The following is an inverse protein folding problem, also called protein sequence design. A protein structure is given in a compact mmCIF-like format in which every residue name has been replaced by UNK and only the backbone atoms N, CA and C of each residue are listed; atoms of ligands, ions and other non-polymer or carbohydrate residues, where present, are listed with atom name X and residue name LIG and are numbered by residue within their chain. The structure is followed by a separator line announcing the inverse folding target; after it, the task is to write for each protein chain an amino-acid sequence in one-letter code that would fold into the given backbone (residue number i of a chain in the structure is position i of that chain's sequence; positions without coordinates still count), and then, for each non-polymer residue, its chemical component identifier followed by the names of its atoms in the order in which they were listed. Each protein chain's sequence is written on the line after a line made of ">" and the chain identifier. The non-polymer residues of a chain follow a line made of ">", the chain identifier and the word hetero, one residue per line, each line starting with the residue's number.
data_IF_487246217839
#
_entry.id   IF_487246217839
#
_cell.length_a   1.000
_cell.length_b   1.000
_cell.length_c   1.000
_cell.angle_alpha   90.00
_cell.angle_beta   90.00
_cell.angle_gamma   90.00
#
_symmetry.space_group_name_H-M   'P 1'
#
loop_
_entity.id
_entity.type
_entity.pdbx_description
1 polymer ?
#
# COMPACT_ATOMS: atom_id res chain seq x y z
N UNK A 1 48.63 -35.36 6.91
CA UNK A 1 48.39 -34.28 6.10
C UNK A 1 46.73 -34.29 6.50
N UNK A 2 45.99 -33.26 7.49
CA UNK A 2 44.74 -33.46 7.78
C UNK A 2 44.02 -32.30 7.06
N UNK A 3 43.47 -32.26 6.00
CA UNK A 3 42.52 -31.38 5.52
C UNK A 3 41.59 -31.00 6.53
N UNK A 4 41.55 -29.79 6.95
CA UNK A 4 39.71 -29.48 7.43
C UNK A 4 39.23 -28.99 6.17
N UNK A 5 37.79 -29.83 6.12
CA UNK A 5 36.91 -29.54 5.67
C UNK A 5 36.32 -27.58 6.62
N UNK A 6 36.73 -26.66 6.03
CA UNK A 6 35.51 -25.46 6.40
C UNK A 6 34.03 -25.65 5.70
N UNK A 7 33.68 -25.76 6.69
CA UNK A 7 32.06 -26.03 7.21
C UNK A 7 31.35 -25.00 6.22
N UNK A 8 31.17 -24.57 4.79
CA UNK A 8 29.98 -23.46 4.48
C UNK A 8 28.73 -23.35 5.01
N UNK A 9 29.05 -22.19 6.14
CA UNK A 9 27.78 -22.16 6.96
C UNK A 9 27.27 -20.90 5.79
N UNK A 10 26.35 -22.10 5.01
CA UNK A 10 24.92 -21.28 4.14
C UNK A 10 24.24 -21.02 5.14
N UNK A 11 24.51 -19.01 5.38
CA UNK A 11 23.51 -18.33 5.96
C UNK A 11 22.29 -18.57 5.24
N UNK A 12 20.99 -18.81 5.98
CA UNK A 12 20.09 -18.28 5.19
C UNK A 12 19.73 -17.27 4.43
N UNK A 13 19.58 -16.90 3.34
CA UNK A 13 19.56 -15.02 2.52
C UNK A 13 18.67 -14.85 4.19
N UNK A 14 18.86 -13.40 4.29
CA UNK A 14 18.34 -12.52 4.97
C UNK A 14 17.10 -12.24 4.85
N UNK A 15 15.89 -12.19 5.05
CA UNK A 15 14.44 -12.14 4.72
C UNK A 15 14.29 -10.81 5.01
N UNK A 16 13.68 -10.20 3.52
CA UNK A 16 13.43 -8.61 3.78
C UNK A 16 11.99 -8.53 4.59
N UNK A 17 11.71 -7.86 5.61
CA UNK A 17 10.47 -7.43 6.20
C UNK A 17 11.05 -6.12 6.27
N UNK A 18 9.05 -5.68 6.54
CA UNK A 18 9.37 -4.03 6.81
C UNK A 18 9.88 -3.77 7.59
N UNK A 19 10.04 -2.26 7.83
CA UNK A 19 10.64 -2.00 9.21
C UNK A 19 9.27 -0.64 9.45
N UNK A 20 8.18 -0.56 9.08
CA UNK A 20 7.14 0.27 9.45
C UNK A 20 5.99 -0.83 10.05
N UNK A 21 5.19 -0.57 11.10
CA UNK A 21 4.37 -1.76 10.81
C UNK A 21 3.00 -1.73 9.86
N UNK A 22 2.62 -2.81 9.54
CA UNK A 22 1.53 -3.23 8.91
C UNK A 22 0.31 -3.54 9.51
N UNK A 23 -0.51 -2.61 8.76
CA UNK A 23 -2.33 -2.64 9.49
C UNK A 23 -2.99 -3.19 8.42
N UNK A 24 -3.90 -3.75 8.55
CA UNK A 24 -5.33 -4.36 7.59
C UNK A 24 -6.60 -4.00 8.59
N UNK A 25 -7.05 -3.07 8.15
CA UNK A 25 -8.23 -2.50 8.65
C UNK A 25 -9.47 -3.67 7.66
N UNK A 26 -10.32 -4.22 8.84
CA UNK A 26 -11.29 -5.35 7.98
C UNK A 26 -12.37 -5.10 8.78
N UNK A 27 -13.60 -5.25 7.92
CA UNK A 27 -14.96 -5.40 8.45
C UNK A 27 -15.78 -6.89 8.00
N UNK A 28 -16.35 -7.77 8.62
CA UNK A 28 -17.09 -8.40 8.20
C UNK A 28 -16.50 -9.84 6.72
N UNK A 29 -15.07 -10.08 7.71
CA UNK A 29 -14.35 -10.62 5.98
C UNK A 29 -13.11 -12.13 7.05
N UNK A 30 -13.89 -11.93 8.38
CA UNK A 30 -12.86 -12.96 9.25
C UNK A 30 -13.01 -14.28 8.45
N UNK A 31 -14.04 -14.50 7.19
CA UNK A 31 -14.34 -15.69 6.58
C UNK A 31 -13.22 -15.89 5.80
N UNK A 32 -12.88 -15.01 5.26
CA UNK A 32 -12.30 -14.60 3.87
C UNK A 32 -11.30 -13.74 4.06
N UNK A 33 -10.27 -13.66 4.54
CA UNK A 33 -9.05 -12.53 4.89
C UNK A 33 -7.81 -12.59 4.06
N UNK A 34 -8.29 -11.95 2.67
CA UNK A 34 -7.28 -12.26 1.66
C UNK A 34 -6.04 -11.51 1.81
N UNK A 35 -6.06 -10.50 2.49
CA UNK A 35 -5.02 -9.81 2.49
C UNK A 35 -4.03 -10.07 3.87
N UNK A 36 -4.80 -11.02 5.45
CA UNK A 36 -4.43 -11.73 6.11
C UNK A 36 -3.79 -12.57 5.43
N UNK A 37 -4.59 -13.65 4.85
CA UNK A 37 -3.86 -14.90 3.97
C UNK A 37 -2.61 -14.79 3.52
N UNK A 38 -2.39 -13.27 2.75
CA UNK A 38 -1.45 -13.68 1.93
C UNK A 38 -0.11 -12.96 2.98
N UNK A 39 -0.18 -12.46 3.82
CA UNK A 39 0.64 -11.64 5.06
C UNK A 39 0.79 -13.06 5.42
N UNK A 40 0.76 -13.78 6.27
CA UNK A 40 0.83 -14.96 6.60
C UNK A 40 1.65 -15.79 5.93
N UNK A 41 1.30 -15.83 4.57
CA UNK A 41 1.92 -16.90 3.82
C UNK A 41 3.29 -16.76 3.34
N UNK A 42 3.52 -14.90 3.25
CA UNK A 42 4.54 -14.30 3.06
C UNK A 42 5.10 -13.95 4.43
N UNK A 43 4.77 -14.39 5.69
CA UNK A 43 5.32 -14.92 7.13
C UNK A 43 5.84 -12.93 7.48
N UNK A 44 5.11 -12.02 6.92
CA UNK A 44 5.20 -10.99 7.29
C UNK A 44 4.18 -10.31 8.72
N UNK A 45 4.70 -9.74 9.66
CA UNK A 45 4.17 -8.76 11.04
C UNK A 45 3.46 -8.13 10.56
N UNK A 46 1.96 -8.31 10.78
CA UNK A 46 1.20 -7.32 10.61
C UNK A 46 0.03 -7.07 12.10
N UNK A 47 -1.14 -5.82 11.41
CA UNK A 47 -2.03 -6.08 12.56
C UNK A 47 -3.28 -6.04 12.01
N UNK A 48 -4.52 -6.55 12.20
CA UNK A 48 -5.95 -6.99 11.61
C UNK A 48 -6.58 -5.40 12.64
N UNK A 49 -7.37 -4.71 12.44
CA UNK A 49 -7.62 -3.50 12.93
C UNK A 49 -9.40 -4.02 12.76
N UNK A 50 -10.02 -4.27 13.84
CA UNK A 50 -11.47 -4.73 13.67
C UNK A 50 -12.38 -4.10 14.58
N UNK A 51 -13.33 -3.75 14.22
CA UNK A 51 -14.43 -2.92 14.84
C UNK A 51 -15.07 -3.90 16.46
N UNK A 52 -15.04 -3.62 17.15
CA UNK A 52 -15.08 -4.53 18.50
C UNK A 52 -16.15 -5.92 18.49
N UNK A 53 -17.42 -5.28 18.19
CA UNK A 53 -17.92 -6.91 17.47
C UNK A 53 -17.85 -7.53 16.99
N UNK A 54 -16.83 -7.27 16.21
CA UNK A 54 -16.06 -8.38 14.99
C UNK A 54 -14.97 -9.34 15.56
N UNK A 55 -14.39 -8.77 16.73
CA UNK A 55 -13.40 -9.20 17.23
C UNK A 55 -13.34 -10.70 17.86
N UNK A 56 -14.36 -11.12 17.99
CA UNK A 56 -13.95 -12.65 18.68
C UNK A 56 -13.86 -13.50 17.54
N UNK A 57 -14.63 -13.22 16.05
CA UNK A 57 -14.93 -13.94 15.19
C UNK A 57 -13.16 -13.64 14.23
N UNK A 58 -12.71 -12.23 14.44
CA UNK A 58 -11.29 -12.62 13.97
C UNK A 58 -10.29 -13.10 15.10
N UNK A 59 -10.39 -12.97 15.80
CA UNK A 59 -9.26 -13.85 17.24
C UNK A 59 -9.33 -15.22 16.25
N UNK A 60 -11.02 -16.17 16.54
CA UNK A 60 -10.70 -17.35 16.31
C UNK A 60 -10.41 -17.70 14.66
N UNK A 61 -10.22 -16.68 13.71
CA UNK A 61 -10.07 -16.96 12.45
C UNK A 61 -8.64 -16.71 12.24
N UNK A 62 -7.67 -15.72 12.80
CA UNK A 62 -6.42 -15.47 12.93
C UNK A 62 -5.76 -15.15 13.79
N UNK A 63 -6.38 -15.45 15.30
CA UNK A 63 -5.26 -15.44 16.15
C UNK A 63 -4.18 -16.62 16.37
N UNK A 64 -4.35 -17.42 16.11
CA UNK A 64 -3.35 -18.80 15.72
C UNK A 64 -1.93 -18.31 14.89
N UNK A 65 -2.24 -17.58 14.20
CA UNK A 65 -1.25 -17.10 12.75
C UNK A 65 0.07 -16.25 14.34
N UNK A 66 1.37 -16.80 14.01
CA UNK A 66 2.36 -16.05 14.54
C UNK A 66 2.63 -14.50 14.47
N UNK A 67 1.77 -14.26 12.88
CA UNK A 67 2.01 -12.95 12.40
C UNK A 67 1.32 -11.78 12.42
N UNK A 68 0.09 -12.30 13.07
CA UNK A 68 -1.19 -11.79 13.24
C UNK A 68 -0.59 -11.29 14.57
N UNK A 69 -1.73 -9.76 14.61
CA UNK A 69 -1.94 -9.32 15.85
C UNK A 69 -3.66 -8.84 15.29
N UNK A 70 -4.32 -9.08 16.19
CA UNK A 70 -6.04 -8.48 16.11
C UNK A 70 -6.07 -7.18 16.94
N UNK A 71 -5.79 -6.41 16.53
CA UNK A 71 -6.39 -4.81 17.66
C UNK A 71 -7.92 -4.75 16.98
N UNK A 72 -8.89 -4.02 18.37
CA UNK A 72 -9.58 -3.91 18.64
C UNK A 72 -10.00 -2.43 18.53
N UNK A 73 -10.69 -2.00 17.82
CA UNK A 73 -11.12 -0.56 17.77
C UNK A 73 -11.91 0.10 18.99
N UNK A 74 -11.78 1.36 19.56
CA UNK A 74 -12.60 1.48 20.68
C UNK A 74 -13.92 2.10 20.35
N UNK A 75 -14.14 1.67 19.50
CA UNK A 75 -15.70 2.55 18.56
C UNK A 75 -15.82 1.22 17.61
N UNK A 76 -17.19 1.61 16.96
CA UNK A 76 -18.31 1.09 16.49
C UNK A 76 -19.19 1.41 15.37
N UNK A 77 -19.25 0.52 14.63
CA UNK A 77 -20.26 0.80 13.54
C UNK A 77 -20.71 2.44 12.61
N UNK A 78 -19.17 2.75 12.29
CA UNK A 78 -18.82 4.25 11.65
C UNK A 78 -19.41 4.32 9.95
N UNK A 79 -19.61 2.95 9.44
CA UNK A 79 -19.92 3.20 8.15
C UNK A 79 -19.19 3.71 7.03
N UNK A 80 -17.65 3.89 7.58
CA UNK A 80 -16.42 4.39 6.63
C UNK A 80 -15.14 3.53 7.47
N UNK A 81 -14.22 3.48 6.84
CA UNK A 81 -12.66 3.34 6.67
C UNK A 81 -11.87 4.06 8.42
N UNK A 82 -12.54 5.37 7.19
CA UNK A 82 -11.83 6.63 8.12
C UNK A 82 -11.40 7.20 9.52
N UNK A 83 -12.44 6.54 10.41
CA UNK A 83 -11.96 6.43 11.33
C UNK A 83 -11.34 5.60 12.40
N UNK A 84 -10.88 4.48 11.42
CA UNK A 84 -10.04 3.12 11.74
C UNK A 84 -8.70 3.92 11.11
N UNK A 85 -8.69 4.61 10.14
CA UNK A 85 -7.55 5.14 9.93
C UNK A 85 -6.44 5.74 10.36
N UNK A 86 -7.73 6.76 10.77
CA UNK A 86 -6.79 7.87 11.86
C UNK A 86 -6.56 7.25 13.23
N UNK A 87 -6.97 6.61 13.43
CA UNK A 87 -7.07 5.20 14.94
C UNK A 87 -5.32 4.78 14.52
N UNK A 88 -5.43 4.20 13.30
CA UNK A 88 -4.37 3.28 12.95
C UNK A 88 -3.20 4.42 12.77
N UNK A 89 -3.25 5.78 12.52
CA UNK A 89 -2.43 6.59 12.84
C UNK A 89 -1.68 7.01 14.10
N UNK A 90 -2.45 7.04 15.08
CA UNK A 90 -2.66 7.30 15.92
C UNK A 90 -1.56 6.42 17.05
N UNK A 91 -2.31 5.11 16.64
CA UNK A 91 -1.22 4.07 17.73
C UNK A 91 0.06 3.97 16.83
N UNK A 92 0.18 4.04 15.41
CA UNK A 92 1.77 4.12 15.44
C UNK A 92 2.14 5.22 15.65
N UNK A 93 2.05 6.06 15.81
CA UNK A 93 2.81 7.38 16.18
C UNK A 93 2.89 7.19 18.03
N UNK A 94 2.18 6.67 18.66
CA UNK A 94 1.85 6.34 19.90
C UNK A 94 3.31 5.04 20.39
N UNK A 95 3.75 4.31 19.10
CA UNK A 95 4.74 3.19 19.02
C UNK A 95 6.05 3.78 18.97
N UNK A 96 5.94 5.14 18.55
CA UNK A 96 7.06 5.82 17.85
C UNK A 96 7.69 5.76 16.39
N UNK A 97 6.76 5.46 15.86
CA UNK A 97 6.69 5.24 14.14
C UNK A 97 6.79 6.31 13.37
N UNK A 98 7.56 6.79 12.51
CA UNK A 98 7.08 8.06 11.73
C UNK A 98 6.25 7.67 10.24
N UNK A 99 6.42 6.38 10.55
CA UNK A 99 5.55 5.89 8.94
C UNK A 99 4.57 4.61 9.46
N UNK A 100 3.50 4.15 8.43
CA UNK A 100 2.89 2.93 8.63
C UNK A 100 2.63 2.38 7.25
N UNK A 101 2.59 0.85 7.10
CA UNK A 101 1.75 0.68 5.70
C UNK A 101 -0.33 0.43 6.34
N UNK A 102 -0.62 0.55 5.28
CA UNK A 102 -2.26 0.35 5.45
C UNK A 102 -2.47 -0.24 4.35
N UNK A 103 -3.15 -1.58 4.52
CA UNK A 103 -3.72 -2.10 3.22
C UNK A 103 -5.46 -2.67 3.54
N UNK A 104 -5.74 -2.37 2.24
CA UNK A 104 -7.21 -2.73 2.18
C UNK A 104 -7.48 -4.67 1.85
N UNK A 105 -8.15 -4.66 2.94
CA UNK A 105 -8.88 -6.47 2.99
C UNK A 105 -8.55 -7.46 1.83
N UNK A 106 -8.60 -7.02 1.23
CA UNK A 106 -8.83 -7.68 -0.44
C UNK A 106 -7.75 -7.79 -1.69
N UNK A 107 -6.36 -7.80 -1.08
CA UNK A 107 -5.59 -8.06 -1.33
C UNK A 107 -4.61 -9.76 -1.44
N UNK A 108 -4.49 -10.02 -2.29
CA UNK A 108 -4.47 -11.42 -2.97
C UNK A 108 -2.44 -11.85 -2.91
N UNK A 109 -1.64 -10.65 -2.99
CA UNK A 109 -0.46 -10.79 -2.60
C UNK A 109 0.26 -9.72 -3.81
N UNK A 110 1.89 -9.70 -4.18
CA UNK A 110 2.33 -8.63 -5.04
C UNK A 110 3.20 -9.46 -6.23
N UNK A 111 3.11 -8.66 -7.18
CA UNK A 111 4.24 -9.31 -8.24
C UNK A 111 4.92 -8.08 -8.51
N UNK A 112 5.90 -8.55 -8.97
CA UNK A 112 7.52 -7.46 -9.57
C UNK A 112 7.31 -7.40 -10.75
N UNK A 113 7.62 -6.61 -11.47
CA UNK A 113 7.42 -6.27 -12.94
C UNK A 113 9.09 -5.82 -13.85
N UNK A 114 9.16 -6.44 -14.58
CA UNK A 114 10.43 -6.71 -15.18
C UNK A 114 9.76 -6.95 -16.66
N UNK A 115 10.46 -5.50 -17.50
CA UNK A 115 9.56 -4.81 -18.72
C UNK A 115 8.34 -5.57 -18.91
N UNK A 116 7.92 -6.62 -19.76
CA UNK A 116 6.61 -6.61 -19.84
C UNK A 116 6.02 -8.44 -18.88
N UNK A 117 7.32 -8.56 -18.11
CA UNK A 117 7.38 -9.67 -17.36
C UNK A 117 6.78 -9.63 -16.32
N UNK A 118 5.82 -10.73 -15.26
CA UNK A 118 5.27 -10.25 -13.90
C UNK A 118 5.54 -11.52 -13.26
N UNK A 119 6.42 -11.79 -12.33
CA UNK A 119 6.54 -12.44 -11.09
C UNK A 119 5.73 -12.47 -9.44
N UNK A 120 5.31 -13.12 -9.43
CA UNK A 120 4.88 -13.22 -7.77
C UNK A 120 6.32 -12.81 -6.60
N UNK A 121 6.21 -11.97 -5.92
CA UNK A 121 7.15 -11.78 -5.09
C UNK A 121 7.17 -11.45 -3.94
N UNK A 122 7.32 -11.62 -2.87
CA UNK A 122 7.29 -11.69 -1.05
C UNK A 122 6.60 -10.04 -0.70
N UNK A 123 5.76 -10.14 0.06
CA UNK A 123 5.41 -8.70 0.43
C UNK A 123 5.84 -8.18 1.05
N UNK A 124 7.01 -8.78 1.82
CA UNK A 124 8.02 -8.18 2.59
C UNK A 124 8.94 -7.78 1.85
N UNK A 125 9.78 -8.14 0.95
CA UNK A 125 10.85 -7.49 0.09
C UNK A 125 10.17 -6.40 -0.58
N UNK A 126 8.55 -6.11 -1.37
CA UNK A 126 8.12 -5.06 -1.91
C UNK A 126 7.92 -3.95 -0.84
N UNK A 127 7.57 -4.14 0.62
CA UNK A 127 7.34 -3.11 1.41
C UNK A 127 8.75 -2.51 1.27
N UNK A 128 9.51 -3.61 1.63
CA UNK A 128 10.71 -2.83 2.22
C UNK A 128 11.82 -2.20 1.03
N UNK A 129 11.86 -2.54 0.10
CA UNK A 129 12.04 -1.66 -1.20
C UNK A 129 11.49 -0.14 -1.43
N UNK A 130 10.30 0.10 -0.93
CA UNK A 130 9.29 0.67 -1.22
C UNK A 130 9.70 1.79 -0.23
N UNK A 131 9.88 1.35 1.30
CA UNK A 131 10.38 1.97 2.12
C UNK A 131 11.86 3.10 2.14
N UNK A 132 12.51 2.28 1.64
CA UNK A 132 13.75 2.41 1.23
C UNK A 132 13.97 3.56 0.50
N UNK A 133 13.39 3.03 -0.77
CA UNK A 133 13.14 4.49 -1.90
C UNK A 133 12.65 5.48 -1.53
N UNK A 134 11.30 5.48 -0.79
CA UNK A 134 10.68 6.46 0.25
C UNK A 134 11.76 6.86 0.99
N UNK A 135 12.33 6.66 1.86
CA UNK A 135 12.82 6.96 3.39
C UNK A 135 14.21 8.30 1.81
N UNK A 136 14.24 8.13 1.11
CA UNK A 136 15.04 8.68 -0.01
C UNK A 136 14.55 10.65 0.28
N UNK A 137 13.62 10.79 0.31
CA UNK A 137 12.78 11.89 0.45
C UNK A 137 12.41 12.39 1.31
N UNK A 138 12.78 13.82 1.48
CA UNK A 138 12.23 14.13 2.61
C UNK A 138 11.02 14.48 2.67
N UNK A 139 10.06 15.21 1.55
CA UNK A 139 8.36 15.36 1.01
C UNK A 139 7.91 14.40 0.94
N UNK A 140 7.99 13.36 0.86
CA UNK A 140 7.03 12.29 0.64
C UNK A 140 6.04 11.93 1.59
N UNK A 141 4.91 12.28 1.22
CA UNK A 141 3.67 12.32 2.22
C UNK A 141 3.12 10.97 2.24
N UNK A 142 3.08 10.14 1.19
CA UNK A 142 1.96 8.84 0.80
C UNK A 142 2.89 8.59 -0.33
N UNK A 143 3.66 6.75 0.41
CA UNK A 143 4.01 6.16 -0.65
C UNK A 143 3.13 5.36 -0.87
N UNK A 144 3.33 3.98 -2.19
CA UNK A 144 2.38 3.05 -2.38
C UNK A 144 2.63 2.53 -3.27
N UNK A 145 1.47 1.04 -3.40
CA UNK A 145 1.63 0.03 -4.75
C UNK A 145 0.74 0.65 -6.03
N UNK A 146 1.17 0.43 -6.68
CA UNK A 146 0.21 0.28 -8.06
C UNK A 146 -0.36 -1.14 -8.35
N UNK A 147 -1.92 -1.07 -8.77
CA UNK A 147 -2.55 -2.35 -9.17
C UNK A 147 -2.13 -2.90 -10.64
N UNK A 148 -1.91 -4.19 -10.59
CA UNK A 148 -1.37 -4.87 -11.53
C UNK A 148 -2.41 -4.67 -12.69
N UNK A 149 -3.42 -4.86 -12.63
CA UNK A 149 -4.27 -4.86 -13.62
C UNK A 149 -4.05 -3.46 -14.41
N UNK A 150 -3.67 -2.11 -14.01
CA UNK A 150 -3.36 -0.83 -14.56
C UNK A 150 -1.90 -0.97 -14.89
N UNK A 151 -1.52 -2.04 -14.66
CA UNK A 151 0.24 -1.80 -15.02
C UNK A 151 0.40 -2.84 -16.63
N UNK A 152 -0.49 -3.18 -17.57
CA UNK A 152 -0.36 -3.54 -18.76
C UNK A 152 0.40 -2.83 -19.78
N UNK A 153 1.58 -3.75 -20.27
CA UNK A 153 2.07 -3.62 -21.82
C UNK A 153 2.87 -2.38 -21.88
N UNK A 154 3.02 -1.56 -21.38
CA UNK A 154 4.09 -0.61 -21.75
C UNK A 154 5.90 -0.87 -21.43
N UNK A 155 6.28 -1.17 -23.22
CA UNK A 155 7.68 -0.65 -22.93
C UNK A 155 8.08 0.42 -22.66
N UNK A 156 8.54 0.26 -21.17
CA UNK A 156 9.40 1.64 -20.86
C UNK A 156 8.04 2.57 -19.83
N UNK A 157 7.32 1.69 -19.23
CA UNK A 157 6.86 2.67 -18.08
C UNK A 157 7.92 2.88 -16.89
N UNK A 158 7.84 3.66 -16.12
CA UNK A 158 8.53 4.33 -15.35
C UNK A 158 8.49 3.43 -14.24
N UNK A 159 9.30 2.71 -13.44
CA UNK A 159 9.10 2.00 -12.01
C UNK A 159 8.53 2.37 -10.89
N UNK A 160 8.20 4.10 -11.29
CA UNK A 160 7.29 4.95 -10.33
C UNK A 160 6.45 5.85 -10.78
N UNK A 161 5.81 6.30 -10.43
CA UNK A 161 4.85 7.69 -10.48
C UNK A 161 5.04 8.90 -9.57
N UNK A 162 5.70 10.02 -9.62
CA UNK A 162 4.97 10.65 -8.55
C UNK A 162 3.78 11.97 -8.49
N UNK A 163 3.37 12.72 -8.00
CA UNK A 163 2.36 13.08 -7.61
C UNK A 163 0.92 13.06 -7.95
N UNK A 164 0.85 11.84 -7.72
CA UNK A 164 -0.26 10.84 -8.25
C UNK A 164 -1.61 10.23 -7.26
N UNK A 165 -2.54 9.44 -7.27
CA UNK A 165 -3.17 8.86 -6.33
C UNK A 165 -2.71 7.77 -6.18
N UNK A 166 -2.49 7.85 -4.88
CA UNK A 166 -1.90 6.00 -3.52
C UNK A 166 -3.40 5.74 -3.27
N UNK A 167 -3.20 4.44 -3.49
CA UNK A 167 -4.54 3.68 -3.01
C UNK A 167 -4.47 2.70 -2.25
N UNK A 168 -5.42 1.96 -1.25
CA UNK A 168 -5.25 0.60 -1.30
C UNK A 168 -4.29 0.11 -0.26
N UNK A 169 -2.99 0.34 -0.53
CA UNK A 169 -1.77 -0.22 -0.25
C UNK A 169 -0.62 0.44 0.12
N UNK A 170 -0.96 1.69 1.21
CA UNK A 170 -0.22 2.86 0.99
C UNK A 170 0.51 2.60 2.29
N UNK A 171 1.62 3.56 2.35
CA UNK A 171 3.20 3.36 3.33
C UNK A 171 2.62 5.11 3.61
N UNK A 172 2.14 5.94 4.62
CA UNK A 172 1.85 7.15 5.39
C UNK A 172 2.52 7.42 6.09
N UNK A 173 3.01 8.62 6.08
CA UNK A 173 4.63 9.90 6.50
C UNK A 173 3.53 9.76 8.09
N UNK A 174 3.62 9.57 9.20
CA UNK A 174 2.79 9.78 10.25
C UNK A 174 2.83 11.78 10.79
N UNK A 175 4.11 11.87 10.84
CA UNK A 175 4.51 13.30 10.88
C UNK A 175 3.91 14.27 9.89
N UNK A 176 3.05 14.15 8.99
CA UNK A 176 2.48 15.16 8.37
C UNK A 176 1.32 15.72 8.98
N UNK A 177 0.67 16.41 8.75
CA UNK A 177 -0.51 17.61 9.22
C UNK A 177 -1.79 16.74 8.64
N UNK A 178 -1.46 15.71 7.68
CA UNK A 178 -3.10 15.67 6.66
C UNK A 178 -3.63 14.29 7.62
N UNK A 179 -5.49 14.39 7.91
CA UNK A 179 -5.93 13.19 8.33
C UNK A 179 -6.89 13.16 7.47
N UNK A 180 -7.38 11.79 7.47
CA UNK A 180 -8.68 11.48 6.22
C UNK A 180 -9.69 11.71 7.17
N UNK A 181 -10.89 12.28 6.33
CA UNK A 181 -11.84 13.17 6.38
C UNK A 181 -12.75 12.63 5.09
N UNK A 182 -14.11 12.80 5.77
CA UNK A 182 -15.08 12.61 4.99
C UNK A 182 -15.62 11.08 5.35
N UNK A 183 -16.63 10.53 4.32
CA UNK A 183 -17.19 9.08 4.68
C UNK A 183 -16.48 8.63 3.11
N UNK A 184 -16.03 9.00 2.13
CA UNK A 184 -15.54 8.49 1.20
C UNK A 184 -14.78 9.25 -0.21
N UNK A 185 -14.08 8.17 -0.81
CA UNK A 185 -12.83 9.09 -1.82
C UNK A 185 -12.02 9.00 -0.74
N UNK A 186 -12.09 8.53 0.43
CA UNK A 186 -10.79 9.51 1.80
C UNK A 186 -9.15 9.20 0.88
N UNK A 187 -8.84 8.19 0.31
CA UNK A 187 -7.78 7.86 -0.42
C UNK A 187 -7.28 8.84 -1.47
N UNK A 188 -8.27 9.72 -2.28
CA UNK A 188 -8.06 10.69 -3.48
C UNK A 188 -8.28 11.88 -2.31
N UNK A 189 -8.86 12.14 -1.19
CA UNK A 189 -9.04 13.31 -0.67
C UNK A 189 -7.48 13.44 0.51
N UNK A 190 -7.15 12.03 1.18
CA UNK A 190 -5.51 12.63 1.29
C UNK A 190 -4.16 13.03 0.89
N UNK A 191 -4.80 12.17 -0.75
CA UNK A 191 -3.62 12.89 -2.08
C UNK A 191 -3.80 14.47 -1.98
N UNK A 192 -4.94 14.66 -2.19
CA UNK A 192 -5.40 16.07 -2.74
C UNK A 192 -4.48 16.67 -1.44
N UNK A 193 -5.40 16.90 -0.01
CA UNK A 193 -4.51 17.56 0.71
C UNK A 193 -2.75 17.60 0.75
N UNK A 194 -2.18 16.44 0.45
CA UNK A 194 -0.73 15.90 0.84
C UNK A 194 0.02 17.39 -0.69
N UNK A 195 -0.47 16.88 -1.87
CA UNK A 195 -0.57 17.80 -2.97
C UNK A 195 -0.39 19.00 -2.93
N UNK A 196 -1.88 19.58 -2.85
CA UNK A 196 -2.31 21.04 -2.46
C UNK A 196 -1.44 21.85 -1.38
N UNK A 197 -0.80 21.00 -0.61
CA UNK A 197 -0.03 21.92 0.76
C UNK A 197 1.83 21.10 0.11
N UNK A 198 1.78 21.32 -0.82
CA UNK A 198 3.12 21.24 -1.77
C UNK A 198 4.13 19.90 -1.41
N UNK A 199 3.60 19.09 -0.91
CA UNK A 199 4.18 17.71 -0.24
C UNK A 199 3.96 16.70 -1.52
N UNK A 200 4.66 15.53 -1.86
CA UNK A 200 4.77 14.36 -3.05
C UNK A 200 4.10 12.99 -2.49
N UNK A 201 3.68 12.50 -3.72
CA UNK A 201 3.17 11.33 -3.44
C UNK A 201 3.83 10.52 -4.23
N UNK A 202 3.88 9.33 -4.13
CA UNK A 202 4.77 8.12 -4.64
C UNK A 202 4.20 6.80 -5.04
N UNK A 203 3.59 6.50 -6.59
CA UNK A 203 2.80 5.13 -6.62
C UNK A 203 3.99 4.42 -7.45
N UNK A 204 4.27 3.25 -6.56
CA UNK A 204 5.21 2.79 -7.09
C UNK A 204 4.75 1.32 -8.12
N UNK A 205 5.33 1.21 -9.18
CA UNK A 205 4.70 0.49 -10.35
C UNK A 205 5.53 -0.80 -11.16
N UNK A 206 7.07 -1.10 -10.42
CA UNK A 206 7.79 -2.02 -10.24
C UNK A 206 7.18 -2.97 -9.35
N UNK A 207 6.94 -2.74 -8.55
CA UNK A 207 6.09 -3.07 -7.39
C UNK A 207 4.65 -3.42 -7.51
N UNK A 208 3.64 -4.54 -7.72
CA UNK A 208 2.02 -4.10 -7.99
C UNK A 208 1.33 -5.25 -6.86
N UNK A 209 0.45 -4.79 -6.16
CA UNK A 209 -0.83 -5.91 -5.68
C UNK A 209 -1.46 -6.23 -6.44
N UNK A 210 -1.95 -7.66 -6.32
CA UNK A 210 -3.01 -8.63 -6.66
C UNK A 210 -4.37 -8.16 -6.18
N UNK A 211 -5.18 -7.29 -6.44
CA UNK A 211 -6.64 -6.82 -5.68
C UNK A 211 -7.27 -7.31 -6.62
N UNK A 212 -8.87 -8.35 -5.92
CA UNK A 212 -10.01 -8.33 -5.77
C UNK A 212 -10.71 -7.11 -6.24
N UNK A 213 -11.67 -7.00 -7.43
CA UNK A 213 -12.41 -5.67 -7.72
C UNK A 213 -13.20 -6.00 -6.60
N UNK A 214 -13.18 -4.35 -6.28
CA UNK A 214 -13.87 -3.78 -5.75
C UNK A 214 -15.70 -4.22 -5.70
N UNK A 215 -16.44 -4.61 -4.89
CA UNK A 215 -17.46 -5.07 -4.62
C UNK A 215 -17.97 -6.44 -5.29
N UNK A 216 -16.79 -7.51 -5.52
CA UNK A 216 -16.86 -9.02 -6.42
C UNK A 216 -16.79 -9.93 -4.70
N UNK A 217 -16.29 -8.90 -2.98
CA UNK A 217 -16.23 -9.42 -1.91
C UNK A 217 -17.28 -8.92 -1.38
N UNK A 218 -17.98 -10.20 -0.65
CA UNK A 218 -19.24 -9.34 0.67
C UNK A 218 -18.42 -9.07 1.52
N UNK A 219 -19.17 -8.47 2.08
CA UNK A 219 -18.23 -7.56 3.46
C UNK A 219 -17.75 -6.28 3.31
N UNK A 220 -16.88 -5.41 3.75
CA UNK A 220 -16.46 -4.58 4.05
C UNK A 220 -17.82 -3.49 4.47
N UNK A 221 -17.49 -2.08 3.22
CA UNK A 221 -18.15 -1.20 3.85
C UNK A 221 -18.86 -1.03 2.25
N UNK A 222 -18.46 -1.56 1.28
CA UNK A 222 -19.24 -1.83 -0.15
C UNK A 222 -20.77 -1.49 -0.28
N UNK A 223 -21.44 -2.52 0.62
CA UNK A 223 -23.34 -2.63 0.85
C UNK A 223 -23.74 -1.53 1.42
N UNK A 224 -23.21 -0.70 2.16
CA UNK A 224 -23.58 0.18 2.79
C UNK A 224 -23.52 1.55 1.45
N UNK A 225 -22.52 1.90 1.43
CA UNK A 225 -21.87 2.74 0.74
C UNK A 225 -22.36 3.18 -1.10
N UNK A 226 -22.40 1.90 -1.67
CA UNK A 226 -22.77 1.92 -3.27
C UNK A 226 -23.94 1.96 -3.65
N UNK A 227 -25.18 1.71 -2.79
CA UNK A 227 -26.82 1.07 -2.48
C UNK A 227 -27.44 2.35 -3.65
N UNK A 228 -28.57 2.48 -4.66
CA UNK A 228 -28.75 3.44 -5.03
C UNK A 228 -27.82 4.36 -6.10
N UNK A 229 -28.03 5.77 -6.03
CA UNK A 229 -27.20 6.58 -6.02
C UNK A 229 -26.02 7.05 -5.74
N UNK A 230 -25.66 6.19 -4.48
CA UNK A 230 -24.45 6.39 -4.07
C UNK A 230 -23.03 6.97 -4.87
N UNK A 231 -22.53 6.86 -5.72
CA UNK A 231 -21.77 7.23 -6.92
C UNK A 231 -22.13 8.35 -7.14
N UNK A 232 -23.10 9.18 -7.23
CA UNK A 232 -23.73 10.61 -7.46
C UNK A 232 -23.17 11.51 -6.63
N UNK A 233 -23.47 10.76 -4.94
CA UNK A 233 -23.54 11.26 -3.79
C UNK A 233 -21.87 11.46 -3.41
N UNK A 234 -20.82 10.27 -3.85
CA UNK A 234 -19.74 10.18 -3.83
C UNK A 234 -18.69 11.09 -3.94
N UNK A 235 -19.14 11.53 -5.44
CA UNK A 235 -18.20 12.18 -6.42
C UNK A 235 -18.75 13.47 -6.22
N UNK A 236 -19.94 14.52 -6.06
CA UNK A 236 -20.62 15.47 -5.73
C UNK A 236 -20.11 15.96 -4.26
N UNK A 237 -19.67 14.82 -3.04
CA UNK A 237 -18.97 15.27 -1.75
C UNK A 237 -17.78 15.80 -2.19
N UNK A 238 -16.93 14.78 -2.41
CA UNK A 238 -15.25 15.06 -3.19
C UNK A 238 -15.00 16.49 -3.75
N UNK A 239 -16.24 16.68 -4.96
CA UNK A 239 -16.33 18.00 -5.74
C UNK A 239 -16.32 19.17 -4.53
N UNK A 240 -17.50 18.94 -3.60
CA UNK A 240 -17.81 20.05 -2.56
C UNK A 240 -16.53 20.68 -2.00
N UNK A 241 -15.99 19.17 -1.13
CA UNK A 241 -14.59 19.64 -0.38
C UNK A 241 -13.42 20.34 -1.46
N UNK A 242 -13.50 20.12 -2.44
CA UNK A 242 -11.93 20.19 -3.09
C UNK A 242 -12.87 21.51 -5.02
N UNK A 243 -13.53 21.99 -4.83
CA UNK A 243 -13.92 23.57 -5.28
C UNK A 243 -12.65 23.93 -6.41
N UNK A 244 -12.93 23.85 -7.40
CA UNK A 244 -11.77 24.09 -8.49
C UNK A 244 -11.25 23.32 -8.57
N UNK A 245 -10.64 21.78 -7.80
CA UNK A 245 -9.56 21.12 -8.25
C UNK A 245 -10.17 19.56 -8.82
N UNK A 246 -11.71 19.48 -7.86
CA UNK A 246 -12.47 18.07 -8.22
C UNK A 246 -13.54 18.59 -9.40
N UNK A 247 -14.20 17.72 -10.30
CA UNK A 247 -15.42 17.95 -10.72
C UNK A 247 -15.83 16.70 -10.79
N UNK A 248 -17.47 16.59 -10.87
CA UNK A 248 -18.36 15.38 -11.08
C UNK A 248 -18.56 15.14 -12.56
N UNK A 249 -18.06 14.05 -13.12
CA UNK A 249 -18.30 13.73 -14.46
C UNK A 249 -18.89 12.24 -14.89
N UNK A 250 -19.68 12.43 -15.59
CA UNK A 250 -20.75 10.89 -16.14
C UNK A 250 -19.62 10.12 -17.05
N UNK A 251 -18.72 9.00 -16.99
CA UNK A 251 -18.19 8.23 -17.57
C UNK A 251 -18.69 6.61 -17.78
N UNK A 252 -18.75 6.16 -18.70
CA UNK A 252 -19.26 4.97 -18.79
C UNK A 252 -20.46 4.79 -17.89
N UNK A 253 -21.54 5.40 -18.28
CA UNK A 253 -23.12 5.33 -17.40
C UNK A 253 -23.00 6.30 -15.92
N UNK A 254 -21.82 5.86 -15.01
CA UNK A 254 -21.95 6.31 -13.98
C UNK A 254 -21.15 7.77 -13.69
N UNK A 255 -21.47 8.73 -12.43
CA UNK A 255 -20.93 9.36 -11.81
C UNK A 255 -19.64 8.98 -11.35
N UNK A 256 -18.76 9.97 -11.68
CA UNK A 256 -16.87 10.00 -11.07
C UNK A 256 -16.48 11.21 -10.83
N UNK A 257 -15.63 11.12 -9.78
CA UNK A 257 -15.13 12.26 -9.57
C UNK A 257 -13.93 12.22 -10.32
N UNK A 258 -13.25 13.40 -10.98
CA UNK A 258 -12.12 13.93 -12.41
C UNK A 258 -11.45 14.74 -11.70
N UNK A 259 -10.35 15.19 -11.52
CA UNK A 259 -9.36 16.13 -10.93
C UNK A 259 -8.88 16.75 -12.40
N UNK A 260 -9.33 18.02 -11.88
CA UNK A 260 -9.38 19.36 -13.52
C UNK A 260 -7.96 19.54 -13.86
N UNK A 261 -7.38 19.10 -14.89
CA UNK A 261 -6.09 19.31 -15.63
C UNK A 261 -5.11 17.86 -15.23
N UNK A 262 -5.89 16.65 -14.74
CA UNK A 262 -5.52 15.70 -14.42
C UNK A 262 -4.61 15.92 -12.95
N UNK A 263 -3.77 14.91 -12.45
CA UNK A 263 -2.52 14.60 -11.36
C UNK A 263 -1.45 15.53 -12.27
N UNK A 264 -1.45 15.66 -13.52
CA UNK A 264 -0.02 16.25 -14.01
C UNK A 264 -0.20 17.76 -13.06
N UNK A 265 -1.09 18.74 -12.96
CA UNK A 265 -0.73 20.14 -12.36
C UNK A 265 -0.27 20.08 -10.70
N UNK A 266 -0.23 18.77 -10.65
CA UNK A 266 0.82 18.82 -9.34
C UNK A 266 2.04 18.44 -9.92
N UNK A 267 3.18 19.76 -9.48
CA UNK A 267 4.29 19.43 -10.10
C UNK A 267 5.35 19.74 -8.74
N UNK A 268 5.03 19.22 -8.03
CA UNK A 268 5.98 19.56 -6.57
C UNK A 268 7.58 18.53 -6.75
N UNK A 269 8.58 18.52 -6.90
CA UNK A 269 9.81 17.60 -7.12
C UNK A 269 9.91 17.37 -6.04
N UNK A 270 10.59 15.57 -6.13
CA UNK A 270 11.12 14.83 -5.40
C UNK A 270 12.25 15.61 -4.29
N UNK A 271 12.33 16.03 -2.83
CA UNK A 271 13.60 16.70 -2.41
C UNK A 271 14.36 15.57 -1.39
N UNK A 272 15.71 15.35 -1.77
CA UNK A 272 16.33 14.02 -2.05
C UNK A 272 17.12 14.76 -0.56
N UNK A 273 16.87 14.17 0.55
CA UNK A 273 17.50 14.00 1.60
C UNK A 273 19.17 13.98 1.78
N UNK A 274 19.68 14.70 2.23
CA UNK A 274 20.99 14.41 2.22
C UNK A 274 21.73 14.08 3.16
N UNK A 275 21.03 13.54 4.02
CA UNK A 275 21.69 12.70 5.04
C UNK A 275 21.69 10.97 5.29
N UNK A 276 20.60 10.69 4.23
CA UNK A 276 20.28 9.51 3.66
C UNK A 276 21.35 9.42 2.78
N UNK A 277 22.16 8.04 2.81
CA UNK A 277 23.19 7.72 1.65
C UNK A 277 22.40 7.15 0.36
N UNK A 278 22.93 7.50 -0.60
CA UNK A 278 22.40 6.64 -1.73
C UNK A 278 22.05 5.20 -1.63
N UNK A 279 21.01 4.76 -2.42
CA UNK A 279 21.08 3.05 -2.18
C UNK A 279 21.91 2.67 -3.14
N UNK A 280 22.82 1.58 -2.29
CA UNK A 280 23.92 0.45 -2.73
C UNK A 280 23.13 -0.49 -3.53
N UNK A 281 23.46 -0.20 -5.32
CA UNK A 281 22.87 -0.97 -6.37
C UNK A 281 23.41 -2.58 -6.21
N UNK A 282 24.14 -2.83 -5.79
CA UNK A 282 24.58 -4.24 -5.39
C UNK A 282 23.53 -4.63 -4.50
N UNK A 283 23.29 -4.18 -3.01
CA UNK A 283 22.47 -4.86 -2.10
C UNK A 283 20.97 -4.66 -2.76
N UNK A 284 20.38 -3.60 -3.82
CA UNK A 284 18.90 -3.08 -3.90
C UNK A 284 19.10 -4.27 -5.67
N UNK A 285 19.77 -5.22 -5.81
CA UNK A 285 19.52 -6.12 -7.05
C UNK A 285 18.07 -6.65 -6.73
N UNK A 286 17.41 -6.43 -7.63
CA UNK A 286 15.74 -6.78 -7.50
C UNK A 286 15.26 -6.13 -6.91
N UNK A 287 15.66 -5.03 -6.33
CA UNK A 287 14.42 -3.95 -5.19
C UNK A 287 13.79 -2.50 -6.72
N UNK A 288 13.70 -1.87 -6.38
CA UNK A 288 13.29 -0.60 -7.18
C UNK A 288 14.58 0.17 -7.41
N UNK A 289 15.06 -0.43 -9.22
CA UNK A 289 15.84 0.07 -9.95
C UNK A 289 15.28 1.37 -10.87
N UNK A 290 15.80 2.15 -9.98
CA UNK A 290 15.76 3.50 -10.86
C UNK A 290 16.37 3.60 -12.03
N UNK A 291 17.73 3.34 -12.10
CA UNK A 291 18.36 3.07 -13.62
C UNK A 291 18.79 1.95 -13.92
N UNK A 292 18.18 1.43 -15.17
CA UNK A 292 18.47 0.09 -15.66
C UNK A 292 17.80 -1.22 -15.81
N UNK A 293 18.11 -1.99 -16.83
CA UNK A 293 17.44 -3.17 -16.93
C UNK A 293 18.20 -4.36 -15.78
N UNK A 294 17.39 -5.10 -14.92
CA UNK A 294 17.48 -6.52 -14.50
C UNK A 294 17.62 -7.53 -15.38
N UNK A 295 18.37 -8.26 -15.53
CA UNK A 295 18.50 -9.43 -16.81
C UNK A 295 17.49 -10.48 -16.20
N UNK A 296 16.49 -10.89 -16.48
CA UNK A 296 15.65 -12.22 -16.80
C UNK A 296 15.66 -12.99 -15.92
N UNK A 297 17.20 -13.64 -15.87
CA UNK A 297 17.43 -14.86 -14.61
C UNK A 297 17.95 -13.98 -13.32
N UNK A 298 18.29 -12.69 -13.00
CA UNK A 298 18.34 -12.15 -11.81
C UNK A 298 17.46 -11.55 -11.05
N UNK A 299 16.27 -11.28 -11.97
CA UNK A 299 14.86 -11.19 -11.08
C UNK A 299 13.89 -12.72 -11.17
N UNK A 300 14.35 -14.00 -12.11
CA UNK A 300 13.68 -15.46 -11.32
C UNK A 300 14.48 -15.53 -9.79
N UNK A 301 15.70 -15.28 -9.88
CA UNK A 301 16.72 -15.90 -8.53
C UNK A 301 16.60 -14.73 -7.61
N UNK A 302 15.49 -13.57 -7.55
CA UNK A 302 15.25 -12.73 -6.31
C UNK A 302 13.98 -13.22 -6.66
N UNK A 303 13.10 -13.69 -6.99
CA UNK A 303 11.69 -14.03 -6.60
C UNK A 303 11.55 -15.56 -6.31
N UNK A 304 12.82 -16.19 -6.34
CA UNK A 304 12.46 -17.53 -5.69
C UNK A 304 13.33 -17.54 -4.72
N UNK A 305 14.09 -16.62 -4.33
CA UNK A 305 14.69 -16.95 -2.82
C UNK A 305 14.08 -15.90 -1.94
N UNK A 306 12.91 -14.77 -3.08
CA UNK A 306 11.88 -14.40 -1.37
C UNK A 306 10.38 -14.88 -1.62
N UNK A 307 10.09 -15.45 -2.77
CA UNK A 307 8.84 -16.37 -2.44
C UNK A 307 9.00 -17.47 -1.58
N UNK A 308 7.58 -17.27 -0.86
CA UNK A 308 7.59 -18.01 0.44
C UNK A 308 7.65 -19.94 -0.24
#
# INVERSE_FOLDING_TARGET
>A
MTQHMEAETTTEPERLLPRYPVYVPSKGRHEKGLTAEWLDRDRVPYSLVVEPQEADAYRAAFGDSPFCTVLVLPFSNLGTVVPARNWIRKHSESLGFKRHWSFDDNIRGMIVRYGRRRFPCSGGLAMAAVEDFTELYTNVAISGFDYEMFTFGDKGSKPFRTNVHVYSATLFNNETPFEWRGRYNEDTDICLQALSAGWCTLLVNQYCVRKVATMRLKGGNSDELYKGDGRTHMSRELERRWPGIVTTRRRYGRAQHHIIGNWQKFTTPLERDPSVPPLDPEKYRGRIKVTGELESQQVRDMVERHTP
#
